data_IF_042451001110
#
_entry.id   IF_042451001110
#
_cell.length_a   1.000
_cell.length_b   1.000
_cell.length_c   1.000
_cell.angle_alpha   90.00
_cell.angle_beta   90.00
_cell.angle_gamma   90.00
#
_symmetry.space_group_name_H-M   'P 1'
#
loop_
_entity.id
_entity.type
_entity.pdbx_description
1 polymer ?
#
# COMPACT_ATOMS: atom_id res chain seq x y z
N UNK A 1 -17.20 -6.92 19.59
CA UNK A 1 -16.87 -5.62 18.59
C UNK A 1 -17.28 -5.62 17.18
N UNK A 2 -18.00 -4.62 16.76
CA UNK A 2 -18.76 -5.36 14.99
C UNK A 2 -17.45 -4.77 14.13
N UNK A 3 -16.76 -5.61 13.28
CA UNK A 3 -16.25 -5.12 12.50
C UNK A 3 -16.46 -4.25 11.43
N UNK A 4 -16.17 -2.90 11.11
CA UNK A 4 -17.10 -2.20 10.05
C UNK A 4 -15.98 -2.45 8.77
N UNK A 5 -14.90 -3.07 8.95
CA UNK A 5 -13.80 -2.59 8.14
C UNK A 5 -13.28 -3.62 6.69
N UNK A 6 -14.05 -5.06 6.57
CA UNK A 6 -14.12 -5.46 5.46
C UNK A 6 -13.72 -5.09 4.08
N UNK A 7 -15.20 -4.36 3.69
CA UNK A 7 -15.08 -3.36 2.29
C UNK A 7 -14.06 -2.84 1.95
N UNK A 8 -13.98 -1.93 2.80
CA UNK A 8 -12.24 -1.16 2.67
C UNK A 8 -11.22 -1.40 2.15
N UNK A 9 -10.97 -2.57 3.12
CA UNK A 9 -9.35 -3.46 3.28
C UNK A 9 -9.11 -4.09 1.74
N UNK A 10 -10.38 -4.71 0.95
CA UNK A 10 -10.66 -5.33 -0.53
C UNK A 10 -9.90 -4.20 -1.26
N UNK A 11 -10.93 -3.05 -0.96
CA UNK A 11 -10.81 -1.63 -2.13
C UNK A 11 -8.99 -1.40 -1.72
N UNK A 12 -8.94 -1.42 -0.70
CA UNK A 12 -7.04 -1.29 -0.33
C UNK A 12 -6.18 -1.94 -0.88
N UNK A 13 -6.60 -3.16 -0.69
CA UNK A 13 -5.81 -4.18 -1.41
C UNK A 13 -5.81 -4.19 -3.26
N UNK A 14 -6.93 -3.86 -4.13
CA UNK A 14 -6.97 -3.76 -5.18
C UNK A 14 -6.15 -2.54 -5.60
N UNK A 15 -5.88 -1.58 -4.79
CA UNK A 15 -5.33 -0.32 -4.95
C UNK A 15 -3.56 -0.59 -5.08
N UNK A 16 -3.44 -1.02 -4.39
CA UNK A 16 -1.87 -1.76 -4.19
C UNK A 16 -1.55 -2.96 -4.82
N UNK A 17 -2.15 -3.60 -5.79
CA UNK A 17 -1.55 -4.26 -6.15
C UNK A 17 -1.62 -3.30 -7.88
N UNK A 18 -2.82 -2.27 -7.93
CA UNK A 18 -2.57 -2.41 -9.20
C UNK A 18 -1.27 -0.76 -9.14
N UNK A 19 -0.74 -0.50 -7.60
CA UNK A 19 0.40 0.22 -7.81
C UNK A 19 1.38 -0.61 -8.19
N UNK A 20 1.48 -1.78 -8.11
CA UNK A 20 2.67 -3.20 -8.16
C UNK A 20 2.98 -3.05 -9.71
N UNK A 21 1.74 -2.84 -10.47
CA UNK A 21 1.95 -3.29 -11.80
C UNK A 21 2.65 -2.06 -12.25
N UNK A 22 1.95 -0.96 -11.88
CA UNK A 22 2.59 0.42 -12.33
C UNK A 22 4.09 0.48 -12.23
N UNK A 23 4.65 0.03 -10.86
CA UNK A 23 6.01 0.22 -10.93
C UNK A 23 6.49 -0.59 -11.74
N UNK A 24 6.69 -1.84 -12.32
CA UNK A 24 7.17 -2.66 -13.73
C UNK A 24 6.92 -1.80 -14.89
N UNK A 25 6.49 -1.12 -14.77
CA UNK A 25 6.67 -0.20 -16.04
C UNK A 25 7.13 1.27 -16.27
N UNK A 26 7.77 1.71 -14.90
CA UNK A 26 8.05 3.25 -14.59
C UNK A 26 9.75 3.50 -15.10
N UNK A 27 9.71 4.40 -16.18
CA UNK A 27 10.54 4.90 -16.80
C UNK A 27 11.57 5.77 -16.04
N UNK A 28 11.01 6.35 -15.14
CA UNK A 28 11.53 7.39 -14.69
C UNK A 28 12.14 7.00 -12.65
N UNK A 29 13.29 7.27 -12.30
CA UNK A 29 13.28 7.48 -10.73
C UNK A 29 12.10 8.37 -10.44
N UNK A 30 11.88 9.22 -11.12
CA UNK A 30 10.37 10.17 -10.37
C UNK A 30 9.31 9.07 -10.35
N UNK A 31 9.08 8.67 -10.78
CA UNK A 31 7.82 7.87 -11.00
C UNK A 31 8.06 6.22 -10.42
N UNK A 32 9.16 5.59 -9.92
CA UNK A 32 9.06 4.97 -9.03
C UNK A 32 9.39 5.45 -7.83
N UNK A 33 9.62 6.62 -7.47
CA UNK A 33 9.74 7.29 -6.38
C UNK A 33 8.57 7.51 -5.68
N UNK A 34 6.94 7.89 -6.67
CA UNK A 34 6.31 8.10 -6.60
C UNK A 34 5.07 6.61 -6.15
N UNK A 35 5.47 5.20 -7.12
CA UNK A 35 4.87 4.54 -6.40
C UNK A 35 5.07 3.69 -5.35
N UNK A 36 6.30 4.01 -4.86
CA UNK A 36 7.21 3.84 -3.47
C UNK A 36 6.17 3.84 -2.43
N UNK A 37 6.17 5.70 -2.58
CA UNK A 37 5.19 6.48 -1.64
C UNK A 37 3.74 6.22 -1.22
N UNK A 38 3.00 5.82 -2.67
CA UNK A 38 1.79 5.39 -2.52
C UNK A 38 1.62 3.91 -2.22
N UNK A 39 2.25 3.15 -2.19
CA UNK A 39 2.62 1.84 -1.68
C UNK A 39 2.77 1.57 -0.33
N UNK A 40 3.75 2.13 0.18
CA UNK A 40 3.97 2.49 1.70
C UNK A 40 2.30 3.09 2.48
N UNK A 41 2.16 4.35 1.95
CA UNK A 41 0.70 4.57 2.52
C UNK A 41 -0.27 3.62 2.89
N UNK A 42 -0.47 2.64 1.81
CA UNK A 42 -1.85 1.53 1.50
C UNK A 42 -1.64 0.87 2.27
N UNK A 43 0.00 0.26 1.94
CA UNK A 43 0.18 -1.04 3.05
C UNK A 43 -0.30 -0.44 4.68
N UNK A 44 0.39 0.99 4.90
CA UNK A 44 -0.09 1.44 6.57
C UNK A 44 -1.15 1.32 6.56
N UNK A 45 -2.01 1.59 5.73
CA UNK A 45 -3.79 1.64 5.86
C UNK A 45 -4.40 0.10 5.96
N UNK A 46 -3.52 -0.39 5.90
CA UNK A 46 -4.34 -2.17 5.19
C UNK A 46 -3.62 -2.82 6.36
N UNK A 47 -2.28 -3.03 7.36
CA UNK A 47 -1.83 -3.37 7.99
C UNK A 47 -1.34 -2.98 9.04
N UNK A 48 -1.33 -1.61 9.49
CA UNK A 48 -1.04 -0.41 10.81
C UNK A 48 0.97 -0.05 10.32
N UNK A 49 0.81 0.79 11.42
CA UNK A 49 2.02 1.33 11.24
C UNK A 49 3.04 -0.04 11.46
N UNK A 50 4.02 -0.36 10.86
CA UNK A 50 5.26 -1.44 11.30
C UNK A 50 6.56 -0.78 12.01
N UNK A 51 6.09 0.21 12.97
CA UNK A 51 7.03 0.57 13.70
C UNK A 51 6.60 -0.21 14.92
N UNK A 52 8.00 -1.19 15.33
CA UNK A 52 8.40 -1.82 16.54
C UNK A 52 7.47 -3.60 16.82
N UNK A 53 8.86 -4.21 15.40
CA UNK A 53 9.00 -5.56 16.71
C UNK A 53 10.35 -6.07 15.94
N UNK A 54 11.31 -5.22 16.83
CA UNK A 54 12.36 -6.18 16.91
C UNK A 54 12.59 -5.20 18.21
N UNK A 55 12.05 -6.11 19.60
CA UNK A 55 12.49 -6.28 21.05
C UNK A 55 13.61 -7.68 20.90
#
# INVERSE_FOLDING_TARGET
MKHPQSRGALTQLVELMQLEERARVCMTRGEAKACIRKADAAKRQLWGSTEGTMS
#
